data_IF_407373352974
#
_entry.id   IF_407373352974
#
_cell.length_a   1.000
_cell.length_b   1.000
_cell.length_c   1.000
_cell.angle_alpha   90.00
_cell.angle_beta   90.00
_cell.angle_gamma   90.00
#
_symmetry.space_group_name_H-M   'P 1'
#
loop_
_entity.id
_entity.type
_entity.pdbx_description
1 polymer ?
#
# COMPACT_ATOMS: atom_id res chain seq x y z
N UNK A 1 -12.45 -9.03 -17.84
CA UNK A 1 -12.19 -9.55 -17.39
C UNK A 1 -10.26 -9.81 -17.93
N UNK A 2 -9.73 -8.95 -18.24
CA UNK A 2 -8.60 -9.16 -18.23
C UNK A 2 -7.39 -9.90 -17.48
N UNK A 3 -7.23 -10.80 -17.59
CA UNK A 3 -6.29 -11.55 -16.41
C UNK A 3 -5.15 -11.45 -17.31
N UNK A 4 -3.86 -9.99 -16.50
CA UNK A 4 -2.53 -10.71 -16.99
C UNK A 4 -1.84 -11.12 -16.04
N UNK A 5 -0.43 -11.55 -16.78
CA UNK A 5 0.28 -11.71 -15.33
C UNK A 5 1.97 -11.43 -15.76
N UNK A 6 2.33 -10.88 -15.07
CA UNK A 6 3.47 -9.81 -15.50
C UNK A 6 4.75 -9.50 -14.58
N UNK A 7 5.87 -10.54 -15.24
CA UNK A 7 6.96 -10.68 -14.69
C UNK A 7 7.85 -9.60 -13.84
N UNK A 8 8.08 -8.57 -14.52
CA UNK A 8 8.79 -7.76 -15.09
C UNK A 8 8.17 -6.45 -15.91
N UNK A 9 8.04 -5.57 -15.46
CA UNK A 9 7.88 -3.81 -15.98
C UNK A 9 8.34 -2.73 -15.85
N UNK A 10 8.48 -1.76 -16.23
CA UNK A 10 9.11 -0.47 -16.58
C UNK A 10 8.28 0.21 -17.06
N UNK A 11 7.26 1.35 -16.63
CA UNK A 11 6.62 2.59 -16.62
C UNK A 11 5.17 2.36 -16.18
N UNK A 12 4.43 2.76 -17.03
CA UNK A 12 2.91 2.78 -16.42
C UNK A 12 2.15 1.61 -16.89
N UNK A 13 1.51 0.83 -15.91
CA UNK A 13 0.31 -0.17 -16.19
C UNK A 13 -0.86 0.29 -15.65
N UNK A 14 -1.91 0.12 -16.57
CA UNK A 14 -3.90 0.53 -16.34
C UNK A 14 -4.38 -0.77 -16.89
N UNK A 15 -4.91 -1.38 -15.91
CA UNK A 15 -5.54 -2.82 -15.81
C UNK A 15 -6.65 -2.97 -14.83
N UNK A 16 -7.56 -3.90 -15.10
CA UNK A 16 -8.20 -4.37 -14.15
C UNK A 16 -8.08 -5.19 -13.11
N UNK A 17 -7.43 -6.33 -13.16
CA UNK A 17 -7.36 -7.15 -12.75
C UNK A 17 -5.63 -8.02 -13.11
N UNK A 18 -4.46 -7.49 -12.15
CA UNK A 18 -3.23 -7.87 -12.28
C UNK A 18 -2.75 -9.34 -11.39
N UNK A 19 -1.52 -9.56 -11.52
CA UNK A 19 -0.19 -9.92 -11.10
C UNK A 19 0.56 -10.05 -11.41
N UNK A 20 1.49 -9.73 -10.44
CA UNK A 20 2.68 -8.23 -10.70
C UNK A 20 3.63 -9.00 -10.05
N UNK A 21 5.06 -9.39 -10.68
CA UNK A 21 5.89 -9.93 -9.70
C UNK A 21 6.86 -8.79 -9.64
N UNK A 22 7.66 -7.54 -10.18
CA UNK A 22 7.95 -6.77 -10.31
C UNK A 22 8.14 -5.69 -11.07
N UNK A 23 7.93 -4.25 -10.58
CA UNK A 23 7.43 -3.36 -11.53
C UNK A 23 8.17 -1.97 -11.35
N UNK A 24 8.62 -1.36 -11.54
CA UNK A 24 9.19 -0.41 -12.00
C UNK A 24 8.59 1.09 -12.65
N UNK A 25 7.99 2.48 -11.69
CA UNK A 25 6.99 2.95 -12.17
C UNK A 25 5.53 3.33 -11.61
N UNK A 26 4.82 3.69 -12.48
CA UNK A 26 3.14 3.87 -12.08
C UNK A 26 2.16 2.73 -11.96
N UNK A 27 1.65 2.72 -11.55
CA UNK A 27 0.46 1.05 -11.22
C UNK A 27 -0.72 1.86 -11.28
N UNK A 28 -1.71 1.56 -12.08
CA UNK A 28 -3.60 1.86 -11.20
C UNK A 28 -4.50 0.99 -11.97
N UNK A 29 -5.13 0.09 -11.42
CA UNK A 29 -5.46 -1.37 -11.02
C UNK A 29 -6.54 -1.15 -10.44
N UNK A 30 -7.57 -1.72 -10.28
CA UNK A 30 -8.77 -2.43 -9.94
C UNK A 30 -8.44 -3.25 -8.71
N UNK A 31 -8.01 -4.44 -9.05
CA UNK A 31 -7.43 -5.64 -7.88
C UNK A 31 -6.30 -5.88 -8.20
N UNK A 32 -5.01 -5.89 -7.50
CA UNK A 32 -3.66 -6.37 -8.16
C UNK A 32 -3.56 -7.06 -6.72
N UNK A 33 -2.31 -8.04 -7.21
CA UNK A 33 -0.94 -8.72 -6.19
C UNK A 33 0.48 -8.43 -7.07
N UNK A 34 0.72 -7.84 -5.77
CA UNK A 34 2.28 -7.31 -6.23
C UNK A 34 2.96 -7.84 -5.50
N UNK A 35 4.37 -8.62 -5.69
CA UNK A 35 5.44 -8.94 -5.02
C UNK A 35 6.40 -7.62 -4.95
N UNK A 36 6.68 -6.94 -5.58
CA UNK A 36 7.75 -6.12 -5.43
C UNK A 36 7.30 -4.21 -6.34
N UNK A 37 7.20 -3.87 -5.73
CA UNK A 37 7.24 -2.41 -6.55
C UNK A 37 8.32 -1.16 -6.47
N UNK A 38 8.79 -0.77 -6.99
CA UNK A 38 9.40 1.06 -7.10
C UNK A 38 8.66 1.41 -7.69
N UNK A 39 8.06 2.89 -6.80
CA UNK A 39 6.90 3.72 -7.44
C UNK A 39 6.06 3.96 -6.88
N UNK A 40 4.65 4.42 -7.87
CA UNK A 40 3.53 4.93 -7.37
C UNK A 40 2.12 3.80 -7.81
N UNK A 41 1.19 3.66 -6.58
CA UNK A 41 0.63 2.72 -6.81
C UNK A 41 -0.70 3.06 -6.19
N UNK A 42 -2.02 3.31 -7.48
CA UNK A 42 -3.23 3.47 -7.07
C UNK A 42 -4.09 2.34 -7.09
N UNK A 43 -5.32 2.21 -6.36
CA UNK A 43 -5.77 0.62 -6.66
C UNK A 43 -7.12 0.96 -5.80
N UNK A 44 -7.61 0.20 -5.96
CA UNK A 44 -8.97 -0.41 -4.83
C UNK A 44 -8.65 -1.25 -3.98
N UNK A 45 -8.34 -2.76 -4.48
CA UNK A 45 -8.17 -3.55 -3.61
C UNK A 45 -6.80 -3.82 -3.85
N UNK A 46 -5.77 -3.94 -3.05
CA UNK A 46 -4.35 -5.03 -3.18
C UNK A 46 -3.60 -5.60 -2.13
N UNK A 47 -2.86 -6.54 -2.69
CA UNK A 47 -2.28 -7.28 -1.73
C UNK A 47 -0.74 -6.72 -2.11
N UNK A 48 -0.04 -6.64 -1.10
CA UNK A 48 1.22 -6.12 -1.35
C UNK A 48 2.45 -6.84 -0.43
N UNK A 49 3.42 -7.51 -1.02
CA UNK A 49 5.03 -7.62 -0.26
C UNK A 49 5.61 -7.13 -0.06
N UNK A 50 6.35 -6.08 -1.13
CA UNK A 50 7.23 -5.08 -0.61
C UNK A 50 6.80 -3.92 -1.72
N UNK A 51 6.69 -2.73 -1.12
CA UNK A 51 7.04 -1.45 -1.65
C UNK A 51 7.48 -0.24 -1.55
N UNK A 52 8.34 0.51 -2.14
CA UNK A 52 9.16 1.57 -2.49
C UNK A 52 8.69 2.82 -3.15
N UNK A 53 7.76 3.98 -1.85
CA UNK A 53 7.75 4.63 -2.79
C UNK A 53 6.05 5.67 -2.37
N UNK A 54 5.26 5.79 -2.77
CA UNK A 54 3.66 6.20 -2.73
C UNK A 54 2.80 5.36 -2.81
N UNK A 55 1.45 4.61 -1.77
CA UNK A 55 0.63 4.20 -2.42
C UNK A 55 -0.60 4.76 -2.19
N UNK A 56 -1.81 4.44 -2.64
CA UNK A 56 -3.56 5.19 -2.07
C UNK A 56 -4.17 4.03 -2.69
N UNK A 57 -5.17 3.30 -1.68
CA UNK A 57 -5.60 2.09 -1.40
C UNK A 57 -6.99 2.74 -1.16
N UNK A 58 -7.60 1.40 -1.07
CA UNK A 58 -9.01 1.50 -0.56
C UNK A 58 -9.22 0.63 0.36
N UNK A 59 -8.55 -0.33 0.20
CA UNK A 59 -8.69 -1.82 0.80
C UNK A 59 -6.79 -2.30 0.62
N UNK A 60 -5.71 -2.59 1.71
CA UNK A 60 -4.49 -2.93 1.29
C UNK A 60 -4.14 -4.09 2.29
N UNK A 61 -3.50 -4.76 1.92
CA UNK A 61 -2.62 -5.87 2.88
C UNK A 61 -1.11 -5.71 2.18
N UNK A 62 -0.28 -4.96 3.32
CA UNK A 62 0.79 -4.86 3.63
C UNK A 62 1.72 -5.68 3.95
N UNK A 63 2.86 -6.31 3.57
CA UNK A 63 3.84 -6.76 4.32
C UNK A 63 5.31 -5.78 4.46
N UNK A 64 6.05 -4.99 3.55
CA UNK A 64 6.67 -3.97 3.78
C UNK A 64 6.71 -3.14 2.93
N UNK A 65 6.35 -2.02 3.31
CA UNK A 65 6.16 -0.92 2.86
C UNK A 65 7.46 0.35 3.37
N UNK A 66 8.15 1.25 2.55
CA UNK A 66 9.05 2.48 2.28
C UNK A 66 8.20 3.70 1.86
N UNK A 67 8.15 4.36 2.19
CA UNK A 67 7.32 5.63 1.83
C UNK A 67 6.07 5.89 2.87
N UNK A 68 5.19 6.44 1.48
CA UNK A 68 3.80 7.18 2.19
C UNK A 68 2.86 6.09 1.62
N UNK A 69 1.63 6.34 2.58
CA UNK A 69 0.64 5.29 2.73
C UNK A 69 -0.63 6.20 2.85
N UNK A 70 -1.87 5.89 2.21
CA UNK A 70 -2.94 6.87 2.23
C UNK A 70 -4.36 5.39 2.06
N UNK A 71 -4.92 5.00 2.63
CA UNK A 71 -5.89 4.15 2.72
C UNK A 71 -7.12 4.57 3.66
N UNK A 72 -8.01 3.42 3.07
CA UNK A 72 -9.31 3.75 4.01
C UNK A 72 -9.00 2.68 5.22
N UNK A 73 -8.70 1.34 4.71
CA UNK A 73 -8.51 0.15 5.55
C UNK A 73 -7.45 -0.37 5.16
N UNK A 74 -6.54 -0.74 6.20
CA UNK A 74 -5.13 -1.37 6.19
C UNK A 74 -4.56 -3.07 6.80
N UNK A 75 -4.04 -3.87 6.63
CA UNK A 75 -3.00 -4.69 7.25
C UNK A 75 -1.98 -4.47 7.40
N UNK A 76 -0.97 -3.46 8.01
CA UNK A 76 0.14 -3.73 7.71
C UNK A 76 0.81 -4.54 8.84
N UNK A 77 1.98 -5.25 8.12
CA UNK A 77 3.28 -6.00 9.12
C UNK A 77 4.46 -4.76 9.38
N UNK A 78 5.38 -4.29 8.36
CA UNK A 78 6.12 -3.59 8.25
C UNK A 78 6.37 -2.30 7.96
N UNK A 79 5.97 -0.88 8.69
CA UNK A 79 6.22 0.26 7.65
C UNK A 79 7.48 1.16 8.20
N UNK A 80 8.30 2.00 7.22
CA UNK A 80 9.00 2.93 7.43
C UNK A 80 8.49 3.79 6.68
N UNK A 81 7.76 5.23 7.40
CA UNK A 81 7.66 6.72 6.63
C UNK A 81 6.52 7.48 7.16
N UNK A 82 5.46 7.53 6.08
CA UNK A 82 4.06 8.02 6.98
C UNK A 82 2.69 7.34 6.14
N UNK A 83 1.96 6.84 7.42
CA UNK A 83 1.05 6.29 7.40
C UNK A 83 -0.39 7.34 7.29
N UNK A 84 -1.67 7.47 6.77
CA UNK A 84 -2.80 7.90 6.77
C UNK A 84 -4.17 7.13 6.67
N UNK A 85 -4.24 6.54 7.27
CA UNK A 85 -5.84 5.60 7.05
C UNK A 85 -6.86 5.99 7.76
N UNK A 86 -8.24 5.14 7.95
CA UNK A 86 -9.40 5.53 8.36
C UNK A 86 -9.53 4.19 9.50
N UNK A 87 -9.27 2.84 9.09
CA UNK A 87 -8.83 1.97 10.06
C UNK A 87 -7.90 1.27 9.12
N UNK A 88 -7.10 0.86 10.69
CA UNK A 88 -5.75 -0.12 10.71
C UNK A 88 -5.31 -1.03 11.60
N UNK A 89 -4.43 -2.37 11.17
CA UNK A 89 -4.07 -2.88 11.87
C UNK A 89 -2.65 -3.18 11.70
N UNK A 90 -1.74 -2.68 12.76
CA UNK A 90 -0.47 -2.42 12.56
C UNK A 90 0.25 -3.47 13.52
N UNK A 91 1.46 -4.13 12.57
CA UNK A 91 1.80 -5.14 13.41
C UNK A 91 3.32 -4.19 14.11
N UNK A 92 4.60 -3.69 12.74
CA UNK A 92 5.15 -2.85 13.44
C UNK A 92 5.65 -1.65 12.56
N UNK A 93 6.31 -0.79 13.34
CA UNK A 93 6.10 0.95 12.74
C UNK A 93 7.25 2.00 13.50
N UNK A 94 8.10 1.76 12.26
CA UNK A 94 8.80 3.18 12.47
C UNK A 94 8.35 4.22 11.47
N UNK A 95 7.22 4.94 11.66
CA UNK A 95 6.65 5.77 11.08
C UNK A 95 6.09 7.10 11.59
N UNK A 96 4.99 7.88 11.07
CA UNK A 96 4.42 9.23 11.46
C UNK A 96 3.24 8.40 11.02
N UNK A 97 2.02 7.91 11.98
CA UNK A 97 0.51 7.65 11.87
C UNK A 97 0.26 8.45 11.88
N UNK A 98 -1.33 9.04 11.16
CA UNK A 98 -2.52 9.58 11.50
C UNK A 98 -3.91 8.39 10.90
N UNK A 99 -4.71 8.77 11.94
CA UNK A 99 -5.75 7.56 12.19
C UNK A 99 -6.93 7.77 12.54
N UNK A 100 -8.50 7.77 11.75
CA UNK A 100 -9.50 8.89 11.73
C UNK A 100 -10.70 7.70 11.96
N UNK A 101 -10.78 7.53 13.21
CA UNK A 101 -11.38 6.05 13.84
C UNK A 101 -12.95 7.48 14.22
N UNK A 102 -13.88 6.50 13.77
CA UNK A 102 -15.27 7.24 13.59
C UNK A 102 -15.73 7.65 14.61
N UNK A 103 -15.68 9.02 14.59
CA UNK A 103 -16.13 9.95 15.79
C UNK A 103 -15.58 10.78 16.99
N UNK A 104 -14.15 10.55 16.97
CA UNK A 104 -13.25 11.07 17.55
C UNK A 104 -11.77 10.68 17.80
N UNK A 105 -10.56 11.17 17.12
CA UNK A 105 -9.35 11.02 17.73
C UNK A 105 -8.79 11.00 16.59
N UNK A 106 -7.96 12.48 16.11
CA UNK A 106 -6.97 12.33 15.51
C UNK A 106 -5.40 11.99 16.24
N UNK A 107 -4.60 10.80 16.18
CA UNK A 107 -3.91 10.45 16.89
C UNK A 107 -2.69 10.56 16.19
N UNK A 108 -2.11 11.45 16.73
CA UNK A 108 -0.64 11.77 15.99
C UNK A 108 0.47 10.74 17.08
N UNK A 109 0.42 9.74 16.13
CA UNK A 109 1.80 8.83 17.02
C UNK A 109 3.02 8.53 16.30
N UNK A 110 3.81 9.22 16.61
CA UNK A 110 5.50 8.78 16.61
C UNK A 110 5.30 6.92 17.34
N UNK A 111 4.92 6.42 16.62
CA UNK A 111 4.84 4.44 17.13
C UNK A 111 6.45 4.47 16.70
N UNK A 112 7.30 4.25 17.54
CA UNK A 112 8.36 2.96 17.47
C UNK A 112 7.64 1.55 18.17
N UNK A 113 7.10 0.74 17.52
CA UNK A 113 6.58 -0.50 18.05
C UNK A 113 7.41 -1.89 17.22
N UNK A 114 8.19 -2.46 17.64
CA UNK A 114 9.32 -3.54 18.30
C UNK A 114 8.17 -5.14 18.25
#
# INVERSE_FOLDING_TARGET
TTDEVISTTYGKISTTDEVISTTYGKISTTDEVISTTYGMISTTDEVISTTYGMISTTDEVISTAYGMISTTDEVISTTYGKISTTDEVISATTSMTTSTVSGNTIAFQCSITI
#
